data_IF_112791432812
#
_entry.id   IF_112791432812
#
_cell.length_a   1.000
_cell.length_b   1.000
_cell.length_c   1.000
_cell.angle_alpha   90.00
_cell.angle_beta   90.00
_cell.angle_gamma   90.00
#
_symmetry.space_group_name_H-M   'P 1'
#
loop_
_entity.id
_entity.type
_entity.pdbx_description
1 polymer ?
#
# COMPACT_ATOMS: atom_id res chain seq x y z
N UNK A 1 -8.72 12.46 10.22
CA UNK A 1 -9.12 10.84 9.25
C UNK A 1 -9.04 10.70 10.15
N UNK A 2 -10.84 9.24 9.89
CA UNK A 2 -11.05 8.08 11.47
C UNK A 2 -10.62 6.91 10.24
N UNK A 3 -9.97 5.76 10.21
CA UNK A 3 -9.86 4.40 9.82
C UNK A 3 -10.08 3.51 10.42
N UNK A 4 -11.45 2.93 10.44
CA UNK A 4 -11.26 1.58 11.59
C UNK A 4 -10.78 2.35 13.25
N UNK A 5 -9.38 1.68 13.39
CA UNK A 5 -8.72 2.09 14.59
C UNK A 5 -7.96 2.89 14.36
N UNK A 6 -7.32 3.75 13.13
CA UNK A 6 -6.43 4.76 13.36
C UNK A 6 -7.01 5.98 12.70
N UNK A 7 -6.36 7.03 13.42
CA UNK A 7 -6.81 8.01 13.44
C UNK A 7 -5.83 8.94 12.91
N UNK A 8 -5.69 9.57 12.23
CA UNK A 8 -4.82 10.76 12.03
C UNK A 8 -5.18 12.03 11.85
N UNK A 9 -4.62 12.79 12.49
CA UNK A 9 -4.72 14.23 13.34
C UNK A 9 -3.74 15.23 12.13
N UNK A 10 -4.09 16.30 11.22
CA UNK A 10 -3.63 17.70 10.95
C UNK A 10 -4.02 18.73 11.14
N UNK A 11 -2.96 19.56 11.72
CA UNK A 11 -3.55 21.08 11.40
C UNK A 11 -2.78 22.27 11.73
N UNK A 12 -2.57 23.30 11.73
CA UNK A 12 -1.56 24.45 11.77
C UNK A 12 -1.37 24.98 13.14
N UNK A 13 -1.81 24.34 13.89
CA UNK A 13 -1.85 24.83 15.63
C UNK A 13 -1.48 23.66 16.28
N UNK A 14 -0.16 23.40 16.20
CA UNK A 14 0.50 22.30 17.44
C UNK A 14 0.27 22.09 18.75
N UNK A 15 0.03 23.48 19.42
CA UNK A 15 -0.86 23.78 20.98
C UNK A 15 -2.14 22.59 20.92
N UNK A 16 -3.05 23.18 19.80
CA UNK A 16 -4.38 22.78 19.44
C UNK A 16 -4.67 21.07 19.47
N UNK A 17 -3.41 20.31 18.53
CA UNK A 17 -3.69 19.42 18.62
C UNK A 17 -2.88 18.42 19.52
N UNK A 18 -2.11 18.92 20.31
CA UNK A 18 -1.55 18.37 21.64
C UNK A 18 -2.58 18.24 22.50
N UNK A 19 -3.46 19.01 23.13
CA UNK A 19 -4.47 19.39 23.79
C UNK A 19 -5.71 18.54 22.93
N UNK A 20 -6.23 18.20 21.92
CA UNK A 20 -6.96 17.43 21.50
C UNK A 20 -6.69 16.17 21.65
N UNK A 21 -5.40 15.28 21.48
CA UNK A 21 -4.42 14.48 21.69
C UNK A 21 -4.90 14.01 23.15
N UNK A 22 -4.48 14.88 23.80
CA UNK A 22 -4.65 14.68 25.77
C UNK A 22 -6.10 14.57 25.27
N UNK A 23 -6.99 15.41 25.27
CA UNK A 23 -8.53 15.09 25.41
C UNK A 23 -9.15 13.26 25.26
N UNK A 24 -8.76 13.10 23.72
CA UNK A 24 -8.92 11.78 23.06
C UNK A 24 -8.36 10.67 24.29
N UNK A 25 -6.74 10.96 24.20
CA UNK A 25 -6.24 10.07 25.38
C UNK A 25 -6.70 9.81 27.06
N UNK A 26 -7.74 10.74 27.35
CA UNK A 26 -9.00 10.61 28.91
C UNK A 26 -9.73 9.88 28.37
N UNK A 27 -10.22 9.96 26.84
CA UNK A 27 -11.25 9.29 27.27
C UNK A 27 -11.46 7.79 26.75
N UNK A 28 -10.86 7.29 25.59
CA UNK A 28 -10.36 6.56 24.63
C UNK A 28 -9.07 6.11 25.27
N UNK A 29 -8.69 4.56 24.77
CA UNK A 29 -7.38 4.18 25.37
C UNK A 29 -6.33 4.00 24.03
N UNK A 30 -6.43 5.57 23.63
CA UNK A 30 -5.37 5.64 22.23
C UNK A 30 -4.17 5.89 22.58
N UNK A 31 -3.29 5.39 21.72
CA UNK A 31 -1.54 5.48 21.84
C UNK A 31 -1.57 6.60 20.79
N UNK A 32 -0.51 7.48 21.12
CA UNK A 32 -0.39 8.82 19.99
C UNK A 32 1.28 8.08 19.55
N UNK A 33 1.15 7.48 18.37
CA UNK A 33 2.30 7.09 17.62
C UNK A 33 3.39 8.49 16.74
N UNK A 34 2.97 9.65 17.15
CA UNK A 34 3.67 10.58 16.97
C UNK A 34 3.84 11.23 15.17
N UNK A 35 4.43 11.75 14.99
CA UNK A 35 4.28 12.15 13.22
C UNK A 35 4.36 10.50 12.48
N UNK A 36 3.13 10.92 11.43
CA UNK A 36 2.99 10.21 10.10
C UNK A 36 3.83 9.35 9.04
N UNK A 37 4.49 8.46 9.44
CA UNK A 37 4.83 7.47 8.60
C UNK A 37 4.41 6.69 7.67
N UNK A 38 3.35 5.90 8.71
CA UNK A 38 2.47 4.85 7.80
C UNK A 38 1.45 4.87 7.52
N UNK A 39 0.38 4.65 6.74
CA UNK A 39 -1.17 4.97 7.13
C UNK A 39 -1.22 3.94 6.07
N UNK A 40 -2.33 2.87 6.24
CA UNK A 40 -3.36 2.39 5.06
C UNK A 40 -2.32 1.47 3.89
N UNK A 41 -1.15 1.10 4.55
CA UNK A 41 0.01 0.63 3.26
C UNK A 41 0.72 1.93 2.51
N UNK A 42 0.20 2.77 3.14
CA UNK A 42 1.18 3.94 2.23
C UNK A 42 2.06 4.13 3.16
N UNK A 43 3.51 4.53 3.21
CA UNK A 43 4.77 4.87 3.51
C UNK A 43 4.71 6.63 3.31
N UNK A 44 4.68 7.31 4.40
CA UNK A 44 4.88 8.69 4.28
C UNK A 44 6.00 9.40 4.29
N UNK A 45 6.84 9.78 3.61
CA UNK A 45 8.39 10.71 3.38
C UNK A 45 8.03 12.16 3.33
N UNK A 46 8.53 12.14 5.20
CA UNK A 46 8.61 13.99 4.61
C UNK A 46 9.62 14.71 3.72
N UNK A 47 9.60 16.01 3.18
CA UNK A 47 10.50 16.20 2.11
C UNK A 47 10.44 17.72 1.97
N UNK A 48 12.08 18.28 2.05
CA UNK A 48 11.74 19.60 1.91
C UNK A 48 10.46 20.66 1.47
N UNK A 49 9.98 19.97 0.70
CA UNK A 49 8.56 20.95 -0.47
C UNK A 49 7.50 19.80 -0.06
N UNK A 50 7.39 19.13 0.84
CA UNK A 50 6.07 18.40 1.06
C UNK A 50 6.15 17.07 1.91
N UNK A 51 5.35 16.03 1.64
CA UNK A 51 5.33 14.83 1.50
C UNK A 51 4.88 14.01 0.11
N UNK A 52 5.92 13.59 0.40
CA UNK A 52 6.40 11.91 -0.48
C UNK A 52 5.75 10.42 -0.03
N UNK A 53 4.68 10.12 -0.92
CA UNK A 53 3.56 8.95 -0.68
C UNK A 53 4.48 8.13 -1.33
N UNK A 54 4.70 6.84 -0.69
CA UNK A 54 5.02 5.89 -1.51
C UNK A 54 4.47 4.42 -0.81
N UNK A 55 4.50 3.21 -1.86
CA UNK A 55 3.92 2.09 -1.14
C UNK A 55 5.05 0.68 -1.48
N UNK A 56 5.94 1.36 -2.05
CA UNK A 56 7.30 0.46 -2.26
C UNK A 56 7.28 -0.52 -1.19
N UNK A 57 6.89 -0.85 -0.18
CA UNK A 57 6.93 -1.89 0.99
C UNK A 57 5.54 -3.31 0.23
N UNK A 58 4.73 -2.88 -0.21
CA UNK A 58 3.47 -2.98 -0.61
C UNK A 58 3.74 -4.30 -2.01
N UNK A 59 4.70 -3.02 -3.20
CA UNK A 59 4.98 -3.35 -4.27
C UNK A 59 6.02 -4.69 -3.77
N UNK A 60 7.18 -4.47 -3.08
CA UNK A 60 7.96 -5.84 -2.22
C UNK A 60 7.00 -6.68 -1.75
N UNK A 61 6.15 -6.83 -1.12
CA UNK A 61 5.79 -7.59 -0.67
C UNK A 61 4.87 -8.78 -1.74
N UNK A 62 4.49 -7.74 -2.89
CA UNK A 62 3.32 -8.50 -3.93
C UNK A 62 4.95 -9.18 -4.51
N UNK A 63 5.73 -8.80 -5.17
CA UNK A 63 6.73 -9.51 -5.81
C UNK A 63 7.50 -10.41 -4.89
N UNK A 64 8.04 -10.44 -3.74
CA UNK A 64 8.17 -11.81 -2.62
C UNK A 64 7.16 -12.82 -3.41
N UNK A 65 5.61 -12.48 -2.79
CA UNK A 65 4.98 -13.60 -2.48
C UNK A 65 4.43 -14.09 -4.08
N UNK A 66 4.55 -13.67 -4.95
CA UNK A 66 4.51 -14.15 -5.96
C UNK A 66 5.73 -14.48 -7.17
N UNK A 67 7.09 -14.96 -6.33
CA UNK A 67 8.54 -15.08 -6.77
C UNK A 67 9.09 -14.38 -7.90
N UNK A 68 8.76 -12.58 -7.77
CA UNK A 68 8.86 -12.12 -9.08
C UNK A 68 10.36 -11.58 -8.51
N UNK A 69 10.59 -11.32 -7.24
CA UNK A 69 12.22 -10.60 -6.78
C UNK A 69 13.20 -10.94 -7.84
N UNK A 70 13.44 -9.72 -8.26
CA UNK A 70 14.61 -9.71 -8.89
C UNK A 70 14.37 -9.88 -10.49
N UNK A 71 12.80 -10.22 -10.81
CA UNK A 71 12.26 -10.19 -12.17
C UNK A 71 12.50 -8.85 -13.36
N UNK A 72 13.09 -8.92 -14.41
CA UNK A 72 13.45 -7.77 -15.24
C UNK A 72 11.90 -7.28 -15.46
N UNK A 73 11.91 -5.77 -15.85
CA UNK A 73 10.90 -4.78 -16.39
C UNK A 73 10.64 -5.29 -17.79
N UNK A 74 9.69 -5.53 -18.63
CA UNK A 74 9.15 -6.23 -19.87
C UNK A 74 8.71 -4.92 -20.62
N UNK A 75 8.91 -4.40 -21.57
CA UNK A 75 8.36 -3.14 -22.31
C UNK A 75 7.16 -3.32 -22.76
N UNK A 76 7.06 -4.13 -23.82
CA UNK A 76 5.89 -5.03 -23.71
C UNK A 76 4.65 -6.29 -23.03
N UNK A 77 3.56 -5.54 -22.63
CA UNK A 77 3.07 -6.97 -21.87
C UNK A 77 2.57 -8.34 -22.23
N UNK A 78 2.72 -8.73 -23.81
CA UNK A 78 2.55 -9.52 -24.54
C UNK A 78 3.51 -9.47 -25.40
N UNK A 79 4.19 -11.28 -25.76
CA UNK A 79 4.68 -11.21 -26.82
C UNK A 79 4.41 -11.32 -27.91
N UNK A 80 4.65 -10.51 -28.94
CA UNK A 80 3.97 -10.06 -30.31
C UNK A 80 4.06 -11.63 -31.17
N UNK A 81 4.64 -12.45 -31.20
CA UNK A 81 4.31 -13.75 -31.68
C UNK A 81 3.61 -14.63 -31.30
N UNK A 82 3.28 -14.89 -29.83
CA UNK A 82 2.11 -15.80 -29.56
C UNK A 82 0.72 -15.11 -29.96
N UNK A 83 -0.25 -15.61 -30.21
CA UNK A 83 -1.59 -14.98 -30.42
C UNK A 83 -2.19 -16.35 -29.13
N UNK A 84 -2.66 -15.31 -28.55
CA UNK A 84 -3.53 -15.53 -27.60
C UNK A 84 -4.96 -16.28 -27.94
N UNK A 85 -5.34 -17.78 -28.07
CA UNK A 85 -6.43 -18.60 -28.01
C UNK A 85 -6.76 -19.17 -26.24
N UNK A 86 -8.43 -19.29 -26.66
CA UNK A 86 -9.06 -19.90 -25.78
C UNK A 86 -9.45 -20.96 -25.54
N UNK A 87 -8.83 -21.92 -26.89
CA UNK A 87 -8.19 -23.00 -26.72
C UNK A 87 -7.17 -23.86 -27.01
N UNK A 88 -5.63 -23.43 -26.07
CA UNK A 88 -4.58 -24.07 -26.63
C UNK A 88 -4.44 -25.02 -26.63
N UNK A 89 -5.14 -25.62 -25.50
CA UNK A 89 -5.00 -27.42 -24.96
C UNK A 89 -3.86 -27.39 -23.92
N UNK A 90 -3.83 -26.40 -23.67
CA UNK A 90 -2.68 -26.11 -22.22
C UNK A 90 -3.49 -26.55 -21.13
N UNK A 91 -2.83 -27.07 -19.99
CA UNK A 91 -3.56 -27.92 -18.78
C UNK A 91 -4.03 -26.52 -18.10
N UNK A 92 -5.37 -27.13 -17.52
CA UNK A 92 -5.94 -25.98 -16.68
C UNK A 92 -4.85 -25.53 -15.26
N UNK A 93 -4.72 -24.10 -15.16
CA UNK A 93 -4.02 -23.65 -14.48
C UNK A 93 -4.66 -23.05 -13.24
N UNK A 94 -4.68 -22.95 -12.24
CA UNK A 94 -5.14 -22.36 -11.07
C UNK A 94 -5.41 -21.07 -10.88
N UNK A 95 -6.11 -20.39 -11.27
CA UNK A 95 -6.97 -18.77 -11.07
C UNK A 95 -6.95 -18.14 -10.31
N UNK A 96 -6.51 -18.59 -9.24
CA UNK A 96 -6.50 -18.10 -7.60
C UNK A 96 -5.28 -17.15 -7.16
N UNK A 97 -4.36 -17.57 -7.56
CA UNK A 97 -2.67 -16.85 -7.65
C UNK A 97 -2.88 -15.41 -8.66
N UNK A 98 -3.64 -16.06 -9.66
CA UNK A 98 -4.11 -14.80 -10.52
C UNK A 98 -4.92 -13.71 -10.39
N UNK A 99 -5.97 -14.26 -9.84
CA UNK A 99 -6.87 -13.04 -9.11
C UNK A 99 -6.32 -11.96 -8.15
N UNK A 100 -5.60 -13.03 -7.49
CA UNK A 100 -5.10 -12.58 -6.04
C UNK A 100 -4.00 -11.38 -6.18
N UNK A 101 -3.36 -11.47 -7.27
CA UNK A 101 -2.59 -10.44 -7.88
C UNK A 101 -2.86 -9.31 -8.52
N UNK A 102 -4.36 -9.45 -9.60
CA UNK A 102 -5.35 -8.46 -10.10
C UNK A 102 -5.12 -7.71 -9.12
N UNK A 103 -6.02 -8.64 -8.14
CA UNK A 103 -6.68 -7.63 -6.73
C UNK A 103 -5.85 -7.11 -5.73
N UNK A 104 -4.56 -7.22 -5.97
CA UNK A 104 -3.44 -6.75 -5.13
C UNK A 104 -2.56 -5.26 -5.97
N UNK A 105 -2.86 -4.86 -7.25
CA UNK A 105 -3.10 -4.12 -7.91
C UNK A 105 -3.80 -2.39 -8.29
#
# INVERSE_FOLDING_TARGET
>A
MVYVDDIVLTGNDPMFLDHFIKALSNQFSVKDLGVLHHFLGVEVIPTPTGLFLSQHRHIQDILHQFSMDGAKDVITPLCATESLSSNDSSPSVNATPYRKLVGSL
#
